data_IF_781735405365
#
_entry.id   IF_781735405365
#
_cell.length_a   1.000
_cell.length_b   1.000
_cell.length_c   1.000
_cell.angle_alpha   90.00
_cell.angle_beta   90.00
_cell.angle_gamma   90.00
#
_symmetry.space_group_name_H-M   'P 1'
#
loop_
_entity.id
_entity.type
_entity.pdbx_description
1 polymer ?
#
# COMPACT_ATOMS: atom_id res chain seq x y z
N UNK A 1 -4.55 6.57 11.44
CA UNK A 1 -6.05 5.92 11.70
C UNK A 1 -6.63 5.47 11.17
N UNK A 2 -7.48 5.09 11.02
CA UNK A 2 -8.01 3.74 10.67
C UNK A 2 -8.92 3.76 9.66
N UNK A 3 -9.42 2.75 8.76
CA UNK A 3 -10.66 2.93 7.81
C UNK A 3 -11.49 1.63 8.36
N UNK A 4 -12.44 1.91 8.68
CA UNK A 4 -13.44 1.23 9.04
C UNK A 4 -14.72 1.04 7.99
N UNK A 5 -14.77 -0.01 7.22
CA UNK A 5 -15.71 -0.46 6.41
C UNK A 5 -16.97 -0.95 6.92
N UNK A 6 -18.03 -0.55 6.67
CA UNK A 6 -19.36 -1.55 6.80
C UNK A 6 -19.50 -1.96 5.65
N UNK A 7 -20.49 -3.16 6.22
CA UNK A 7 -20.16 -3.93 4.48
C UNK A 7 -21.72 -4.78 5.19
N UNK A 8 -22.58 -5.73 4.26
CA UNK A 8 -24.01 -6.01 4.67
C UNK A 8 -25.17 -5.68 3.73
N UNK A 9 -26.04 -6.72 3.40
CA UNK A 9 -27.55 -6.11 2.09
C UNK A 9 -28.12 -5.04 2.58
N UNK A 10 -28.99 -4.30 1.53
CA UNK A 10 -29.51 -3.23 1.46
C UNK A 10 -30.27 -2.77 3.03
N UNK A 11 -30.47 -2.35 3.73
CA UNK A 11 -31.36 -1.88 5.19
C UNK A 11 -30.30 -2.59 6.16
N UNK A 12 -29.40 -3.43 6.09
CA UNK A 12 -29.43 -4.30 7.05
C UNK A 12 -28.77 -3.68 8.07
N UNK A 13 -29.50 -2.14 8.64
CA UNK A 13 -28.53 -1.73 9.82
C UNK A 13 -27.00 -0.64 9.69
N UNK A 14 -26.13 -1.00 8.84
CA UNK A 14 -24.77 -0.43 8.94
C UNK A 14 -25.04 0.60 8.89
N UNK A 15 -25.68 2.12 8.69
CA UNK A 15 -25.97 3.10 9.16
C UNK A 15 -26.09 3.51 10.38
N UNK A 16 -27.31 2.82 11.42
CA UNK A 16 -27.31 3.10 12.62
C UNK A 16 -25.86 2.18 13.35
N UNK A 17 -25.52 1.14 13.14
CA UNK A 17 -24.27 0.84 13.57
C UNK A 17 -22.85 1.29 13.20
N UNK A 18 -22.61 2.35 12.27
CA UNK A 18 -21.73 3.38 11.59
C UNK A 18 -22.24 4.66 12.71
N UNK A 19 -23.54 4.87 13.24
CA UNK A 19 -23.63 6.10 14.28
C UNK A 19 -23.00 5.83 15.50
N UNK A 20 -23.43 4.45 15.86
CA UNK A 20 -23.12 4.00 17.47
C UNK A 20 -21.69 4.10 17.67
N UNK A 21 -20.91 3.22 16.35
CA UNK A 21 -19.16 3.28 15.98
C UNK A 21 -19.03 4.86 16.50
N UNK A 22 -19.50 5.78 15.39
CA UNK A 22 -18.74 7.00 15.65
C UNK A 22 -18.94 7.58 17.16
N UNK A 23 -20.09 7.67 17.34
CA UNK A 23 -19.99 7.99 18.96
C UNK A 23 -19.04 7.52 19.84
N UNK A 24 -19.46 6.12 19.84
CA UNK A 24 -17.85 5.68 20.77
C UNK A 24 -16.85 6.35 20.95
N UNK A 25 -16.33 6.76 19.18
CA UNK A 25 -15.11 7.36 19.29
C UNK A 25 -14.65 8.19 19.12
N UNK A 26 -15.79 9.07 19.09
CA UNK A 26 -15.60 10.68 19.09
C UNK A 26 -15.66 10.67 21.02
N UNK A 27 -16.52 9.39 21.77
CA UNK A 27 -16.22 10.04 22.95
C UNK A 27 -15.35 9.54 24.02
N UNK A 28 -14.27 8.59 22.43
CA UNK A 28 -12.97 9.00 23.11
C UNK A 28 -11.70 9.76 22.80
N UNK A 29 -12.44 10.70 22.20
CA UNK A 29 -11.22 11.54 21.65
C UNK A 29 -10.85 11.77 20.74
N UNK A 30 -11.53 10.79 19.26
CA UNK A 30 -11.34 10.25 17.87
C UNK A 30 -11.79 11.75 16.81
N UNK A 31 -11.40 12.41 16.27
CA UNK A 31 -11.94 12.17 15.50
C UNK A 31 -12.41 11.32 13.96
N UNK A 32 -13.81 11.38 13.81
CA UNK A 32 -14.33 10.53 12.99
C UNK A 32 -15.06 11.11 11.52
N UNK A 33 -14.70 10.79 10.63
CA UNK A 33 -15.54 11.16 9.03
C UNK A 33 -16.57 10.49 9.40
N UNK A 34 -17.63 10.45 8.61
CA UNK A 34 -18.82 9.50 8.22
C UNK A 34 -18.35 9.67 6.23
N UNK A 35 -17.86 8.85 5.63
CA UNK A 35 -18.35 8.96 4.07
C UNK A 35 -19.51 8.20 3.90
N UNK A 36 -20.72 8.76 3.31
CA UNK A 36 -21.76 7.14 2.74
C UNK A 36 -22.06 8.07 1.70
N UNK A 37 -22.96 6.91 1.07
CA UNK A 37 -24.03 7.25 -0.03
C UNK A 37 -25.00 8.25 -0.33
N UNK A 38 -25.02 8.70 0.93
CA UNK A 38 -26.66 9.42 0.94
C UNK A 38 -26.12 10.78 0.80
N UNK A 39 -24.56 11.49 1.07
CA UNK A 39 -24.33 12.49 1.20
C UNK A 39 -24.18 12.96 -0.55
N UNK A 40 -24.49 12.04 -1.75
CA UNK A 40 -24.49 12.42 -2.68
C UNK A 40 -26.65 12.42 -3.18
N UNK A 41 -26.81 13.84 -3.98
CA UNK A 41 -28.16 14.11 -3.89
C UNK A 41 -28.39 13.17 -5.32
N UNK A 42 -28.05 11.88 -5.44
CA UNK A 42 -28.62 11.05 -6.19
C UNK A 42 -29.46 9.85 -5.42
N UNK A 43 -30.52 9.59 -6.36
CA UNK A 43 -32.18 8.48 -6.10
C UNK A 43 -30.78 7.22 -6.09
N UNK A 44 -31.53 6.69 -5.15
CA UNK A 44 -30.69 5.11 -4.79
C UNK A 44 -31.30 4.08 -6.25
N UNK A 45 -32.45 3.98 -6.13
CA UNK A 45 -32.73 3.10 -7.50
C UNK A 45 -31.98 3.63 -9.12
N UNK A 46 -31.82 4.62 -8.97
CA UNK A 46 -31.35 5.55 -10.12
C UNK A 46 -29.62 4.82 -10.13
N UNK A 47 -29.30 4.73 -8.84
CA UNK A 47 -27.77 4.65 -9.19
C UNK A 47 -27.59 2.83 -9.21
N UNK A 48 -28.24 2.25 -8.50
CA UNK A 48 -27.95 0.82 -8.41
C UNK A 48 -29.22 0.41 -9.70
N UNK A 49 -29.50 0.96 -10.81
CA UNK A 49 -30.37 0.01 -11.92
C UNK A 49 -29.28 -0.06 -12.66
N UNK A 50 -28.20 1.07 -12.84
CA UNK A 50 -27.45 0.59 -14.20
C UNK A 50 -26.17 0.91 -13.80
N UNK A 51 -24.87 -0.51 -13.69
CA UNK A 51 -23.48 -0.80 -13.67
C UNK A 51 -22.26 0.22 -13.60
N UNK A 52 -22.92 1.32 -14.34
CA UNK A 52 -22.22 1.95 -15.01
C UNK A 52 -22.05 3.44 -13.74
N UNK A 53 -23.47 3.56 -12.77
CA UNK A 53 -23.84 4.64 -12.22
C UNK A 53 -23.12 3.99 -10.82
N UNK A 54 -23.47 2.91 -10.69
CA UNK A 54 -22.54 2.27 -9.75
C UNK A 54 -21.33 2.34 -9.52
N UNK A 55 -20.44 1.82 -10.64
CA UNK A 55 -19.00 2.00 -10.45
C UNK A 55 -18.82 3.84 -10.51
N UNK A 56 -19.19 4.52 -10.62
CA UNK A 56 -18.93 6.04 -10.58
C UNK A 56 -19.21 6.23 -9.24
N UNK A 57 -21.32 5.72 -8.75
CA UNK A 57 -20.78 6.10 -6.93
C UNK A 57 -19.44 4.91 -6.06
N UNK A 58 -19.35 4.21 -6.52
CA UNK A 58 -18.01 3.64 -6.07
C UNK A 58 -16.87 4.62 -5.97
N UNK A 59 -16.62 5.15 -7.38
CA UNK A 59 -15.69 5.81 -7.56
C UNK A 59 -15.11 7.46 -6.41
N UNK A 60 -16.48 7.75 -6.48
CA UNK A 60 -16.81 9.24 -5.81
C UNK A 60 -16.43 8.77 -3.94
N UNK A 61 -17.19 7.45 -3.66
CA UNK A 61 -16.80 7.30 -2.55
C UNK A 61 -15.35 6.75 -2.31
N UNK A 62 -14.80 5.90 -2.59
CA UNK A 62 -13.12 5.67 -3.07
C UNK A 62 -12.23 7.08 -2.50
N UNK A 63 -12.92 7.89 -3.65
CA UNK A 63 -12.40 9.17 -3.90
C UNK A 63 -12.40 9.92 -2.68
N UNK A 64 -13.68 9.92 -2.09
CA UNK A 64 -14.18 10.68 -0.60
C UNK A 64 -12.94 10.01 0.38
N UNK A 65 -12.92 9.02 0.82
CA UNK A 65 -12.16 8.03 1.69
C UNK A 65 -10.31 8.35 1.54
N UNK A 66 -10.37 8.55 0.11
CA UNK A 66 -9.25 8.61 0.08
C UNK A 66 -8.26 9.63 0.01
N UNK A 67 -9.31 11.25 0.58
CA UNK A 67 -8.99 12.38 1.19
C UNK A 67 -8.82 12.70 2.57
N UNK A 68 -10.20 11.47 3.21
CA UNK A 68 -10.29 11.91 4.35
C UNK A 68 -9.23 11.28 4.87
N UNK A 69 -8.86 9.96 4.79
CA UNK A 69 -7.95 8.83 5.43
C UNK A 69 -6.50 9.39 5.81
N UNK A 70 -6.30 9.45 7.17
CA UNK A 70 -5.07 10.26 7.65
C UNK A 70 -4.38 9.36 8.46
N UNK A 71 -3.10 10.03 9.28
CA UNK A 71 -2.60 8.90 10.12
C UNK A 71 -3.58 9.48 11.68
N UNK A 72 -4.09 10.27 11.90
CA UNK A 72 -4.48 10.81 13.26
C UNK A 72 -6.23 10.68 13.21
N UNK A 73 -7.21 10.65 11.89
CA UNK A 73 -8.28 10.55 12.13
C UNK A 73 -8.62 9.21 11.53
N UNK A 74 -10.17 8.59 12.26
CA UNK A 74 -10.61 7.55 11.89
C UNK A 74 -11.63 7.92 10.89
N UNK A 75 -11.72 7.05 9.80
CA UNK A 75 -12.52 6.91 8.76
C UNK A 75 -13.82 5.77 8.71
N UNK A 76 -14.91 6.19 8.93
CA UNK A 76 -16.29 5.00 8.63
C UNK A 76 -16.88 5.15 7.20
N UNK A 77 -16.85 4.51 6.39
CA UNK A 77 -17.27 4.52 5.00
C UNK A 77 -18.73 3.21 5.26
N UNK A 78 -19.70 4.01 5.28
CA UNK A 78 -21.02 3.60 5.85
C UNK A 78 -21.73 3.79 3.89
N UNK A 79 -21.46 2.47 3.22
CA UNK A 79 -21.95 1.85 1.87
C UNK A 79 -22.08 0.20 2.04
N UNK A 80 -22.62 0.27 0.95
CA UNK A 80 -23.33 -1.52 0.80
C UNK A 80 -21.65 -2.26 0.65
N UNK A 81 -20.69 -2.15 0.13
CA UNK A 81 -19.31 -2.50 0.56
C UNK A 81 -19.82 -3.94 -0.42
N UNK A 82 -20.49 -4.44 -1.34
CA UNK A 82 -21.23 -5.47 -1.07
C UNK A 82 -20.32 -6.63 -2.24
N UNK A 83 -19.34 -6.08 -2.85
CA UNK A 83 -18.61 -6.90 -3.93
C UNK A 83 -16.92 -6.86 -3.30
N UNK A 84 -16.71 -8.23 -3.44
CA UNK A 84 -15.30 -8.11 -2.97
C UNK A 84 -13.83 -7.71 -4.00
N UNK A 85 -14.21 -7.08 -4.87
CA UNK A 85 -13.22 -6.55 -5.73
C UNK A 85 -13.10 -5.00 -4.99
N UNK A 86 -13.90 -4.07 -4.72
CA UNK A 86 -14.04 -3.33 -4.51
C UNK A 86 -13.72 -3.45 -2.37
N UNK A 87 -14.08 -3.96 -2.19
CA UNK A 87 -13.19 -4.32 -0.59
C UNK A 87 -12.20 -4.19 -0.95
N UNK A 88 -11.20 -4.53 -1.48
CA UNK A 88 -9.83 -5.26 -1.87
C UNK A 88 -8.98 -3.81 -2.68
N UNK A 89 -10.10 -3.01 -2.88
CA UNK A 89 -9.69 -1.26 -3.55
C UNK A 89 -9.57 -0.62 -2.44
N UNK A 90 -10.58 -0.42 -1.32
CA UNK A 90 -10.05 0.02 0.08
C UNK A 90 -8.98 -0.04 0.82
N UNK A 91 -8.90 -1.64 0.94
CA UNK A 91 -7.97 -1.97 1.43
C UNK A 91 -6.16 -1.53 1.25
N UNK A 92 -6.59 -1.29 -0.85
CA UNK A 92 -5.21 -0.89 -1.01
C UNK A 92 -4.85 0.61 -0.55
N UNK A 93 -6.14 1.41 -0.95
CA UNK A 93 -6.11 2.63 -0.07
C UNK A 93 -5.56 2.48 1.49
N UNK A 94 -5.97 2.11 1.87
CA UNK A 94 -5.35 1.87 3.44
C UNK A 94 -4.11 1.67 3.48
N UNK A 95 -3.82 0.58 2.88
CA UNK A 95 -2.45 0.11 3.00
C UNK A 95 -1.54 1.04 2.01
N UNK A 96 -1.81 2.06 1.55
CA UNK A 96 -1.15 2.80 0.41
C UNK A 96 -0.90 4.48 1.88
N UNK A 97 -1.70 4.51 2.29
CA UNK A 97 -1.54 5.27 3.53
C UNK A 97 -0.89 4.56 4.82
N UNK A 98 -0.47 3.50 4.74
CA UNK A 98 -0.01 2.98 6.17
C UNK A 98 -0.69 2.91 6.94
N UNK A 99 -1.98 2.81 6.83
CA UNK A 99 -3.24 2.88 8.21
C UNK A 99 -3.71 1.19 8.11
N UNK A 100 -4.28 1.11 9.27
CA UNK A 100 -5.08 -0.66 9.89
C UNK A 100 -6.89 -0.29 9.34
N UNK A 101 -7.38 -1.10 8.83
CA UNK A 101 -8.28 -1.10 8.85
C UNK A 101 -9.24 -2.03 9.02
N UNK A 102 -10.39 -2.37 9.36
CA UNK A 102 -11.32 -3.05 9.47
C UNK A 102 -12.50 -3.83 8.64
N UNK A 103 -13.23 -4.67 8.73
CA UNK A 103 -14.64 -5.02 8.15
C UNK A 103 -15.38 -5.20 9.26
N UNK A 104 -16.71 -4.33 9.55
CA UNK A 104 -18.03 -4.66 10.38
C UNK A 104 -19.07 -4.77 9.45
N UNK A 105 -19.03 -6.43 9.46
CA UNK A 105 -20.31 -6.97 8.34
C UNK A 105 -21.67 -7.06 9.30
N UNK A 106 -23.01 -6.21 8.76
CA UNK A 106 -24.23 -6.49 9.19
C UNK A 106 -24.31 -7.80 8.70
N UNK A 107 -25.05 -8.67 9.65
CA UNK A 107 -25.27 -10.04 8.51
C UNK A 107 -26.50 -10.06 9.44
N UNK A 108 -27.40 -9.97 8.52
CA UNK A 108 -29.30 -9.48 8.68
C UNK A 108 -29.73 -10.03 7.21
N UNK A 109 -31.31 -11.42 7.80
CA UNK A 109 -31.34 -12.18 6.78
C UNK A 109 -32.17 -10.71 6.27
N UNK A 110 -32.53 -11.59 4.62
CA UNK A 110 -33.10 -11.03 3.57
C UNK A 110 -34.47 -10.87 3.65
N UNK A 111 -35.24 -11.26 4.60
CA UNK A 111 -36.52 -11.11 4.94
C UNK A 111 -36.73 -9.78 5.88
N UNK A 112 -35.78 -9.88 6.89
CA UNK A 112 -35.75 -8.40 7.69
C UNK A 112 -35.68 -7.55 7.39
N UNK A 113 -34.32 -7.34 6.11
CA UNK A 113 -33.98 -6.50 4.98
C UNK A 113 -34.89 -5.66 4.46
N UNK A 114 -36.03 -6.65 3.72
CA UNK A 114 -37.08 -6.29 2.90
C UNK A 114 -38.03 -5.50 3.70
N UNK A 115 -38.58 -5.98 4.96
CA UNK A 115 -39.50 -5.53 5.81
C UNK A 115 -39.08 -4.23 6.26
N UNK A 116 -37.97 -3.93 6.49
CA UNK A 116 -37.11 -2.45 6.74
C UNK A 116 -37.11 -1.71 5.86
N UNK A 117 -36.95 -2.56 4.68
CA UNK A 117 -36.83 -1.61 3.28
C UNK A 117 -38.30 -0.93 2.99
N UNK A 118 -39.83 -1.85 3.79
CA UNK A 118 -41.01 -1.44 3.14
C UNK A 118 -41.23 -0.41 4.44
N UNK A 119 -40.74 0.27 5.83
CA UNK A 119 -40.72 1.20 6.54
C UNK A 119 -40.28 2.43 6.10
N UNK A 120 -39.31 2.62 5.74
CA UNK A 120 -38.66 3.64 4.88
C UNK A 120 -38.86 4.41 4.25
N UNK A 121 -38.32 5.99 4.04
CA UNK A 121 -39.09 6.69 3.01
C UNK A 121 -38.31 6.51 1.43
N UNK A 122 -36.72 6.68 2.13
CA UNK A 122 -36.00 6.34 0.75
C UNK A 122 -35.52 4.62 0.17
N UNK A 123 -37.17 3.81 0.02
CA UNK A 123 -36.87 2.53 -0.27
C UNK A 123 -36.46 2.17 -1.59
N UNK A 124 -35.35 0.92 -1.53
CA UNK A 124 -35.67 0.27 -2.57
C UNK A 124 -36.64 -0.60 -3.77
N UNK A 125 -36.54 -0.85 -4.81
CA UNK A 125 -37.45 -1.23 -5.21
C UNK A 125 -37.05 -2.68 -5.34
N UNK A 126 -38.28 -3.37 -4.81
CA UNK A 126 -37.85 -4.88 -4.63
C UNK A 126 -37.00 -4.93 -5.85
N UNK A 127 -37.15 -5.37 -7.04
CA UNK A 127 -36.43 -6.15 -8.05
C UNK A 127 -34.69 -5.31 -8.00
N UNK A 128 -34.61 -4.27 -7.56
CA UNK A 128 -33.28 -3.61 -6.84
C UNK A 128 -32.63 -4.40 -5.72
N UNK A 129 -33.57 -4.25 -4.99
CA UNK A 129 -33.28 -5.12 -3.67
C UNK A 129 -32.85 -6.39 -3.70
N UNK A 130 -33.49 -7.24 -4.43
CA UNK A 130 -33.36 -8.82 -4.72
C UNK A 130 -32.01 -8.74 -5.79
N UNK A 131 -31.99 -8.13 -7.12
CA UNK A 131 -30.71 -7.96 -7.50
C UNK A 131 -29.43 -7.65 -6.51
N UNK A 132 -29.63 -6.40 -5.88
CA UNK A 132 -28.43 -6.42 -5.10
C UNK A 132 -27.93 -7.88 -3.69
N UNK A 133 -29.23 -8.66 -3.43
CA UNK A 133 -28.65 -9.38 -2.47
C UNK A 133 -28.37 -10.56 -3.11
N UNK A 134 -28.69 -10.55 -4.85
CA UNK A 134 -27.88 -11.88 -5.00
C UNK A 134 -26.64 -11.46 -5.75
N UNK A 135 -26.31 -10.39 -5.89
CA UNK A 135 -24.60 -9.97 -5.76
C UNK A 135 -23.91 -9.89 -5.03
N UNK A 136 -24.37 -9.60 -3.80
CA UNK A 136 -23.29 -10.05 -2.66
C UNK A 136 -22.80 -10.97 -2.58
N UNK A 137 -21.66 -10.39 -2.39
CA UNK A 137 -20.13 -11.38 -1.91
C UNK A 137 -19.56 -11.09 -0.49
N UNK A 138 -20.09 -12.26 0.38
CA UNK A 138 -19.85 -12.10 2.09
C UNK A 138 -18.27 -11.64 2.40
N UNK A 139 -17.85 -11.23 3.18
CA UNK A 139 -16.85 -10.92 3.27
C UNK A 139 -16.04 -12.44 4.03
N UNK A 140 -14.97 -12.39 3.96
CA UNK A 140 -14.39 -13.47 4.49
C UNK A 140 -12.58 -13.44 5.27
N UNK A 141 -12.42 -14.27 6.49
CA UNK A 141 -11.25 -13.32 7.69
C UNK A 141 -10.63 -14.02 6.68
N UNK A 142 -10.15 -14.67 6.31
CA UNK A 142 -9.29 -15.98 5.63
C UNK A 142 -8.47 -14.76 4.45
N UNK A 143 -9.69 -13.45 3.81
CA UNK A 143 -9.16 -12.98 3.27
C UNK A 143 -8.06 -11.85 3.61
N UNK A 144 -6.84 -11.09 3.39
CA UNK A 144 -6.02 -10.61 4.02
C UNK A 144 -6.75 -9.02 4.25
N UNK A 145 -7.70 -8.79 2.63
CA UNK A 145 -8.34 -7.13 2.55
C UNK A 145 -9.23 -7.37 3.63
N UNK A 146 -10.06 -8.73 3.97
CA UNK A 146 -11.31 -8.52 5.05
C UNK A 146 -10.58 -8.86 6.44
N UNK A 147 -9.64 -9.06 6.67
CA UNK A 147 -9.54 -9.23 8.17
C UNK A 147 -8.94 -7.84 8.46
N UNK A 148 -8.87 -7.57 10.25
CA UNK A 148 -9.97 -8.30 10.79
C UNK A 148 -11.15 -7.66 9.88
N UNK A 149 -12.71 -8.66 10.49
CA UNK A 149 -13.85 -8.97 10.05
C UNK A 149 -14.51 -9.44 11.47
N UNK A 150 -15.27 -8.81 11.81
CA UNK A 150 -16.61 -8.38 12.83
C UNK A 150 -18.16 -8.78 11.61
N UNK A 151 -18.58 -9.81 12.11
CA UNK A 151 -20.07 -10.38 12.03
C UNK A 151 -20.85 -9.63 12.78
N UNK A 152 -21.77 -9.49 13.02
CA UNK A 152 -22.89 -8.53 13.73
C UNK A 152 -24.23 -9.01 13.29
N UNK A 153 -25.07 -9.88 14.41
CA UNK A 153 -26.38 -10.38 14.05
C UNK A 153 -27.10 -9.04 14.47
N UNK A 154 -28.42 -8.86 13.85
CA UNK A 154 -29.53 -8.19 14.00
C UNK A 154 -29.59 -7.45 16.39
N UNK A 155 -29.49 -8.76 16.88
CA UNK A 155 -30.04 -8.80 18.31
C UNK A 155 -28.28 -8.42 19.09
N UNK A 156 -27.53 -8.54 18.39
CA UNK A 156 -26.30 -8.53 18.98
C UNK A 156 -25.57 -7.12 19.20
N UNK A 157 -24.66 -7.40 20.53
CA UNK A 157 -24.24 -5.78 21.09
C UNK A 157 -22.98 -5.72 20.27
N UNK A 158 -23.11 -4.46 19.89
CA UNK A 158 -21.43 -3.92 18.87
C UNK A 158 -20.08 -4.46 19.65
N UNK A 159 -19.21 -5.02 18.87
CA UNK A 159 -18.25 -5.35 20.30
C UNK A 159 -16.85 -4.28 20.29
N UNK A 160 -17.26 -2.87 20.79
CA UNK A 160 -16.62 -2.05 20.40
C UNK A 160 -15.06 -1.74 20.69
N UNK A 161 -15.11 -2.79 22.37
CA UNK A 161 -13.22 -2.40 22.12
C UNK A 161 -12.71 -3.55 21.14
N UNK A 162 -13.02 -4.85 21.09
CA UNK A 162 -12.74 -5.56 19.62
C UNK A 162 -11.93 -4.52 18.40
N UNK A 163 -13.05 -3.96 18.29
CA UNK A 163 -12.92 -2.68 16.81
C UNK A 163 -12.09 -1.83 17.25
N UNK A 164 -12.11 -1.25 18.33
CA UNK A 164 -11.17 -0.05 18.81
C UNK A 164 -9.78 -0.85 18.77
N UNK A 165 -9.40 -1.95 19.34
CA UNK A 165 -8.46 -2.52 19.37
C UNK A 165 -7.77 -3.18 18.12
N UNK A 166 -8.40 -3.77 16.89
CA UNK A 166 -8.33 -3.89 16.15
C UNK A 166 -7.83 -2.87 15.17
N UNK A 167 -8.37 -1.42 15.40
CA UNK A 167 -7.99 -0.23 14.44
C UNK A 167 -6.81 0.30 15.03
N UNK A 168 -6.31 0.36 16.54
CA UNK A 168 -5.40 1.56 16.69
C UNK A 168 -4.25 0.53 17.44
N UNK A 169 -4.37 -0.72 17.74
CA UNK A 169 -3.17 -1.76 18.77
C UNK A 169 -2.24 -2.12 17.71
N UNK A 170 -3.25 -2.40 16.47
CA UNK A 170 -2.66 -3.27 15.47
C UNK A 170 -1.48 -2.79 14.59
N UNK A 171 -0.27 -3.08 14.45
CA UNK A 171 0.69 -2.26 13.39
C UNK A 171 -0.12 -2.47 11.60
N UNK A 172 0.01 -1.25 11.05
CA UNK A 172 -0.57 -1.79 9.64
C UNK A 172 0.29 -2.58 8.96
N UNK A 173 -0.37 -2.78 7.78
CA UNK A 173 -0.19 -3.93 6.61
C UNK A 173 1.48 -3.12 5.79
N UNK A 174 2.59 -3.53 5.55
CA UNK A 174 3.92 -2.63 5.11
C UNK A 174 3.22 -2.70 3.41
N UNK A 175 3.58 -1.28 3.41
CA UNK A 175 3.42 -1.08 2.01
C UNK A 175 4.05 -1.69 0.91
N UNK A 176 3.36 -1.87 -0.17
CA UNK A 176 4.16 -2.64 -1.09
C UNK A 176 5.18 -2.14 -1.79
N UNK A 177 6.73 -2.84 -2.07
CA UNK A 177 7.74 -2.26 -1.80
C UNK A 177 8.12 -1.67 -3.45
N UNK A 178 6.73 -2.13 -4.75
CA UNK A 178 6.78 -1.20 -5.97
C UNK A 178 5.89 -0.21 -6.13
N UNK A 179 5.63 0.40 -5.14
CA UNK A 179 4.71 1.84 -5.09
C UNK A 179 5.53 2.72 -4.27
N UNK A 180 6.77 1.95 -3.52
CA UNK A 180 7.49 3.01 -2.76
C UNK A 180 8.24 3.76 -4.10
N UNK A 181 8.46 4.91 -3.72
CA UNK A 181 9.03 6.02 -4.58
C UNK A 181 11.17 6.07 -3.86
N UNK A 182 11.12 4.99 -5.54
CA UNK A 182 12.94 4.78 -5.40
C UNK A 182 13.84 6.14 -4.40
N UNK A 183 14.32 5.44 -3.56
CA UNK A 183 15.48 6.75 -3.07
C UNK A 183 16.21 6.95 -4.12
N UNK A 184 15.64 8.63 -4.12
CA UNK A 184 16.55 9.42 -4.80
C UNK A 184 17.94 9.23 -4.90
N UNK A 185 18.25 9.05 -5.77
CA UNK A 185 19.79 8.37 -5.62
C UNK A 185 20.75 9.74 -5.20
N UNK A 186 21.88 9.68 -4.54
CA UNK A 186 22.09 10.85 -4.07
C UNK A 186 22.83 11.94 -5.11
N UNK A 187 22.35 13.04 -4.55
CA UNK A 187 22.99 14.40 -5.49
C UNK A 187 24.03 14.09 -6.48
N UNK A 188 25.35 13.46 -6.29
CA UNK A 188 26.07 12.79 -6.26
C UNK A 188 26.59 11.88 -7.19
N UNK A 189 25.94 10.94 -6.96
CA UNK A 189 26.22 9.45 -7.55
C UNK A 189 26.41 9.35 -8.77
N UNK A 190 25.73 10.19 -9.94
CA UNK A 190 26.33 10.39 -11.00
C UNK A 190 27.61 10.96 -10.95
N UNK A 191 27.78 11.94 -10.43
CA UNK A 191 29.40 12.62 -10.17
C UNK A 191 30.48 11.54 -10.17
N UNK A 192 30.52 11.14 -8.51
CA UNK A 192 31.49 10.15 -8.32
C UNK A 192 31.08 8.87 -9.14
N UNK A 193 30.09 8.14 -9.91
CA UNK A 193 30.23 7.15 -10.69
C UNK A 193 31.27 7.49 -12.59
N UNK A 194 30.82 9.16 -12.54
CA UNK A 194 31.81 9.59 -13.73
C UNK A 194 33.08 9.72 -13.48
N UNK A 195 33.50 10.30 -12.30
CA UNK A 195 34.98 10.49 -11.58
C UNK A 195 35.59 9.12 -11.56
N UNK A 196 35.15 8.00 -10.80
CA UNK A 196 35.72 6.29 -10.46
C UNK A 196 35.80 6.06 -12.17
N UNK A 197 34.82 6.00 -13.24
CA UNK A 197 34.88 5.87 -14.33
C UNK A 197 36.47 6.24 -15.25
N UNK A 198 36.45 7.63 -15.00
CA UNK A 198 37.58 8.36 -15.60
C UNK A 198 38.59 8.22 -15.32
N UNK A 199 38.84 7.52 -13.83
CA UNK A 199 40.12 7.19 -12.97
C UNK A 199 40.71 5.96 -13.44
N UNK A 200 39.84 5.06 -13.56
CA UNK A 200 39.97 4.12 -14.29
C UNK A 200 40.17 3.37 -15.83
N UNK A 201 39.49 4.93 -16.69
CA UNK A 201 40.20 4.66 -17.98
C UNK A 201 41.60 5.29 -18.47
N UNK A 202 41.81 6.27 -17.67
CA UNK A 202 43.23 6.52 -17.20
C UNK A 202 44.37 5.85 -16.91
N UNK A 203 44.06 5.41 -15.88
CA UNK A 203 45.06 4.10 -15.92
C UNK A 203 45.01 3.10 -16.44
N UNK A 204 44.46 2.49 -17.26
CA UNK A 204 44.18 1.54 -18.02
C UNK A 204 45.31 2.08 -19.43
N UNK A 205 45.10 3.58 -19.75
CA UNK A 205 45.50 4.09 -21.21
C UNK A 205 47.38 4.47 -20.91
N UNK A 206 47.27 4.29 -19.36
CA UNK A 206 48.90 5.22 -18.83
C UNK A 206 49.91 4.14 -19.02
N UNK A 207 49.04 2.57 -17.80
CA UNK A 207 49.92 1.27 -18.04
C UNK A 207 49.83 1.04 -19.66
N UNK A 208 48.85 1.19 -20.62
CA UNK A 208 49.30 0.26 -21.91
C UNK A 208 50.13 1.12 -22.62
N UNK A 209 50.71 2.46 -22.58
CA UNK A 209 52.02 3.08 -22.58
C UNK A 209 53.51 2.15 -22.35
N UNK A 210 53.05 1.15 -20.97
CA UNK A 210 54.17 0.59 -20.71
C UNK A 210 53.79 -1.16 -20.55
N UNK A 211 53.17 -1.27 -21.59
CA UNK A 211 52.60 -2.49 -21.65
C UNK A 211 53.19 -4.02 -22.68
N UNK A 212 53.58 -4.72 -21.96
CA UNK A 212 53.76 -5.95 -22.74
C UNK A 212 52.64 -7.28 -22.63
N UNK A 213 52.89 -7.67 -24.19
CA UNK A 213 51.52 -9.03 -23.72
C UNK A 213 51.77 -10.06 -23.08
N UNK A 214 51.21 -9.88 -21.86
CA UNK A 214 51.31 -10.97 -20.83
C UNK A 214 51.21 -10.36 -19.28
N UNK A 215 51.23 -8.96 -19.23
CA UNK A 215 50.69 -8.07 -18.04
C UNK A 215 49.47 -8.00 -17.59
N UNK A 216 49.35 -8.33 -16.04
CA UNK A 216 47.95 -7.63 -15.41
C UNK A 216 48.21 -6.35 -15.11
N UNK A 217 47.03 -5.94 -14.98
CA UNK A 217 46.96 -4.22 -15.02
C UNK A 217 46.06 -4.54 -13.48
N UNK A 218 45.83 -4.11 -12.63
CA UNK A 218 45.18 -3.55 -10.99
C UNK A 218 44.36 -2.46 -11.39
N UNK A 219 43.13 -2.92 -11.16
CA UNK A 219 42.43 -1.08 -11.68
C UNK A 219 42.34 -1.06 -10.15
N UNK A 220 42.06 0.38 -9.62
CA UNK A 220 41.92 1.01 -8.61
C UNK A 220 40.63 0.74 -7.80
N UNK A 221 40.94 0.10 -6.91
CA UNK A 221 39.69 0.06 -5.97
C UNK A 221 38.93 -1.86 -6.29
N UNK A 222 39.68 -2.52 -6.89
CA UNK A 222 39.36 -4.04 -6.57
C UNK A 222 40.93 -4.54 -6.46
N UNK A 223 40.16 -5.88 -6.33
CA UNK A 223 41.34 -6.86 -6.69
C UNK A 223 41.46 -7.86 -7.64
N UNK A 224 40.96 -7.49 -8.45
CA UNK A 224 40.73 -8.36 -10.18
C UNK A 224 41.86 -7.48 -11.03
N UNK A 225 42.39 -8.46 -11.52
CA UNK A 225 43.19 -7.91 -12.65
C UNK A 225 42.94 -8.05 -13.90
N UNK A 226 43.05 -7.84 -14.95
CA UNK A 226 42.42 -6.96 -16.19
C UNK A 226 44.06 -7.05 -16.89
N UNK A 227 44.07 -8.79 -17.92
CA UNK A 227 44.89 -9.26 -18.67
C UNK A 227 44.54 -8.55 -20.40
N UNK A 228 45.81 -7.80 -20.77
CA UNK A 228 45.08 -7.41 -22.34
C UNK A 228 45.89 -8.29 -23.11
N UNK A 229 45.16 -8.65 -24.75
CA UNK A 229 45.82 -9.37 -25.11
C UNK A 229 46.02 -8.98 -26.56
N UNK A 230 45.46 -7.67 -26.64
CA UNK A 230 45.79 -6.61 -27.57
C UNK A 230 46.16 -4.93 -26.98
N UNK A 231 46.81 -4.56 -27.91
CA UNK A 231 46.48 -2.98 -27.58
C UNK A 231 45.64 -2.31 -28.29
N UNK A 232 44.62 -1.57 -26.94
CA UNK A 232 43.19 -1.10 -27.41
C UNK A 232 43.27 0.35 -27.44
N UNK A 233 42.71 1.01 -28.18
CA UNK A 233 42.90 2.69 -28.70
C UNK A 233 41.50 3.38 -27.70
N UNK A 234 41.60 4.29 -27.48
CA UNK A 234 41.18 5.31 -26.55
C UNK A 234 39.16 5.18 -26.73
N UNK A 235 39.27 4.81 -28.37
CA UNK A 235 37.91 4.66 -28.68
C UNK A 235 37.47 3.46 -28.88
N UNK A 236 37.94 2.35 -28.89
CA UNK A 236 38.05 1.02 -28.61
C UNK A 236 37.55 0.99 -27.29
N UNK A 237 38.47 1.52 -25.91
CA UNK A 237 38.02 0.93 -24.80
C UNK A 237 37.23 1.80 -23.97
N UNK A 238 36.38 2.66 -24.83
CA UNK A 238 35.35 3.79 -24.64
C UNK A 238 33.88 2.53 -24.86
N UNK A 239 33.83 2.02 -26.51
CA UNK A 239 33.11 1.58 -27.22
C UNK A 239 32.57 -0.04 -26.43
N UNK A 240 33.66 -0.53 -25.60
CA UNK A 240 33.53 -1.87 -24.91
C UNK A 240 33.15 -1.12 -23.14
N UNK A 241 32.70 -0.20 -23.20
CA UNK A 241 31.62 0.10 -22.13
C UNK A 241 30.20 -0.27 -22.34
N UNK A 242 29.71 -0.24 -23.69
CA UNK A 242 28.47 -0.85 -24.11
C UNK A 242 28.36 -2.58 -24.40
N UNK A 243 29.17 -2.73 -24.53
CA UNK A 243 29.46 -4.60 -24.67
C UNK A 243 29.75 -5.79 -23.06
N UNK A 244 30.17 -4.93 -22.30
CA UNK A 244 30.78 -5.56 -20.84
C UNK A 244 29.94 -5.04 -20.09
N UNK A 245 28.78 -5.97 -18.97
CA UNK A 245 28.42 -5.88 -18.05
C UNK A 245 27.16 -5.09 -17.59
N UNK A 246 25.87 -5.31 -18.59
CA UNK A 246 25.07 -5.50 -17.68
C UNK A 246 24.47 -7.03 -17.75
N UNK A 247 25.31 -7.73 -17.94
CA UNK A 247 24.57 -9.19 -17.42
C UNK A 247 25.13 -9.69 -15.70
N UNK A 248 26.61 -9.15 -15.30
CA UNK A 248 27.18 -9.75 -14.06
C UNK A 248 26.68 -8.63 -13.03
N UNK A 249 26.62 -7.51 -13.17
CA UNK A 249 26.61 -6.19 -12.06
C UNK A 249 25.15 -6.60 -11.41
N UNK A 250 23.95 -6.96 -12.20
CA UNK A 250 22.26 -7.20 -12.20
C UNK A 250 22.61 -8.63 -11.38
N UNK A 251 23.35 -9.42 -10.81
CA UNK A 251 23.50 -10.70 -10.25
C UNK A 251 23.94 -10.43 -8.74
N UNK A 252 24.69 -9.62 -8.61
CA UNK A 252 25.38 -8.79 -7.12
C UNK A 252 24.68 -8.08 -6.41
N UNK A 253 23.75 -7.30 -7.15
CA UNK A 253 22.37 -6.44 -6.53
C UNK A 253 21.49 -7.40 -5.66
N UNK A 254 21.07 -8.84 -6.47
CA UNK A 254 20.21 -9.80 -5.67
C UNK A 254 20.64 -10.61 -4.79
N UNK A 255 22.20 -10.38 -4.07
CA UNK A 255 22.78 -10.96 -2.94
C UNK A 255 23.07 -10.07 -2.07
N UNK A 256 22.36 -9.39 -1.30
CA UNK A 256 22.41 -8.71 -0.11
C UNK A 256 23.61 -7.85 1.03
N UNK A 257 24.32 -7.66 -0.15
CA UNK A 257 25.61 -6.91 0.44
C UNK A 257 25.64 -5.63 1.08
N UNK A 258 25.23 -5.59 1.95
CA UNK A 258 25.06 -4.17 2.81
C UNK A 258 26.66 -3.55 2.73
N UNK A 259 26.84 -2.55 1.83
CA UNK A 259 28.24 -2.25 1.85
C UNK A 259 28.22 -0.99 2.78
N UNK A 260 28.75 -2.00 4.66
CA UNK A 260 29.00 -0.67 5.50
C UNK A 260 29.67 0.59 5.56
N UNK A 261 29.70 1.48 5.14
CA UNK A 261 30.38 2.67 5.12
C UNK A 261 30.78 2.91 6.61
N UNK A 262 32.38 1.81 7.05
CA UNK A 262 33.08 2.83 8.19
C UNK A 262 33.15 4.58 8.22
N UNK A 263 32.26 4.81 8.85
CA UNK A 263 32.91 6.28 9.40
C UNK A 263 33.28 6.03 10.37
N UNK A 264 34.60 5.91 10.67
CA UNK A 264 35.44 6.52 11.70
C UNK A 264 34.46 7.84 12.30
N UNK A 265 34.12 7.72 13.34
CA UNK A 265 33.90 8.93 14.19
C UNK A 265 34.44 8.54 15.93
N UNK A 266 35.05 9.28 16.47
CA UNK A 266 35.92 9.22 17.67
C UNK A 266 34.96 9.60 18.81
N UNK A 267 35.34 8.97 20.16
CA UNK A 267 35.25 9.47 20.99
C UNK A 267 34.42 8.93 22.25
N UNK A 268 34.54 8.17 23.62
CA UNK A 268 33.63 8.44 24.95
C UNK A 268 32.85 7.38 25.33
N UNK A 269 33.48 6.64 26.23
CA UNK A 269 32.73 6.36 27.75
C UNK A 269 31.58 5.73 27.59
N UNK A 270 31.23 3.89 28.24
CA UNK A 270 31.05 4.18 29.80
C UNK A 270 31.40 2.52 30.00
N UNK A 271 31.94 2.42 31.38
CA UNK A 271 32.51 0.94 31.94
C UNK A 271 30.88 0.84 32.36
N UNK A 272 31.30 -0.54 32.90
CA UNK A 272 30.12 -1.20 33.53
C UNK A 272 30.13 -2.83 32.81
N UNK A 273 30.79 -3.81 33.35
CA UNK A 273 30.96 -4.23 34.86
C UNK A 273 32.57 -5.57 34.63
N UNK A 274 32.61 -5.73 35.53
CA UNK A 274 32.56 -7.10 35.94
C UNK A 274 31.38 -7.45 37.18
#
# INVERSE_FOLDING_TARGET
>A
MPLIIMCGFPCSGKSKRAQELRNYLENRGKTVYLASDESSSLDRNTVYSASANEKEARGLLKSAVERLISRDDVVILDSLNYIKGYRYELYCVAKAHKTTHCIVHCDTSKEICSEWNKTRESKYNDEILDALVMRFEPPDSRNRWDSPLFVIQVDDDLPFESIYDALINRVPPPPNQATQPQPLSATNFLYELDKITQEIVTVLINSQRTFVPGDHITVPGTSEKISFTKHTTFFSALNNRRISNFGHLGALAQRGLTVSVCTRKSRFISQVTA
#
